data_IF_097059795333
#
_entry.id   IF_097059795333
#
_cell.length_a   1.000
_cell.length_b   1.000
_cell.length_c   1.000
_cell.angle_alpha   90.00
_cell.angle_beta   90.00
_cell.angle_gamma   90.00
#
_symmetry.space_group_name_H-M   'P 1'
#
loop_
_entity.id
_entity.type
_entity.pdbx_description
1 polymer ?
#
# COMPACT_ATOMS: atom_id res chain seq x y z
N UNK A 1 -40.08 -26.15 -9.33
CA UNK A 1 -39.00 -26.29 -10.24
C UNK A 1 -38.85 -24.40 -11.30
N UNK A 2 -38.11 -23.69 -10.71
CA UNK A 2 -37.73 -22.77 -11.40
C UNK A 2 -36.51 -21.75 -10.34
N UNK A 3 -35.50 -22.51 -11.34
CA UNK A 3 -33.92 -21.77 -10.03
C UNK A 3 -33.51 -20.22 -10.93
N UNK A 4 -34.10 -19.17 -9.72
CA UNK A 4 -33.57 -18.34 -10.47
C UNK A 4 -32.28 -18.32 -10.64
N UNK A 5 -31.99 -17.16 -11.85
CA UNK A 5 -30.51 -16.72 -12.13
C UNK A 5 -30.17 -16.08 -11.84
N UNK A 6 -29.23 -16.28 -10.71
CA UNK A 6 -27.98 -15.39 -10.34
C UNK A 6 -27.26 -15.10 -11.52
N UNK A 7 -27.20 -13.94 -11.77
CA UNK A 7 -26.81 -13.70 -13.28
C UNK A 7 -25.41 -12.94 -12.45
N UNK A 8 -24.22 -14.04 -12.39
CA UNK A 8 -23.00 -13.47 -11.83
C UNK A 8 -21.99 -12.72 -12.93
N UNK A 9 -22.23 -11.39 -12.16
CA UNK A 9 -21.49 -10.37 -13.38
C UNK A 9 -20.51 -10.48 -13.71
N UNK A 10 -19.40 -11.11 -14.18
CA UNK A 10 -17.93 -11.15 -14.43
C UNK A 10 -17.80 -9.74 -14.32
N UNK A 11 -16.55 -10.12 -13.74
CA UNK A 11 -15.56 -8.83 -12.63
C UNK A 11 -14.79 -8.99 -14.34
N UNK A 12 -15.23 -7.72 -15.17
CA UNK A 12 -14.60 -7.63 -16.55
C UNK A 12 -12.87 -7.32 -15.70
N UNK A 13 -12.18 -8.15 -15.84
CA UNK A 13 -10.92 -7.75 -15.91
C UNK A 13 -10.49 -6.33 -17.25
N UNK A 14 -9.25 -5.54 -16.85
CA UNK A 14 -8.82 -4.41 -17.96
C UNK A 14 -7.51 -3.85 -17.67
N UNK A 15 -6.75 -4.67 -17.20
CA UNK A 15 -5.07 -4.82 -17.06
C UNK A 15 -4.55 -5.69 -15.96
N UNK A 16 -3.59 -6.29 -16.94
CA UNK A 16 -2.72 -7.43 -16.41
C UNK A 16 -1.25 -6.78 -16.09
N UNK A 17 -0.99 -6.07 -14.92
CA UNK A 17 0.62 -5.02 -14.76
C UNK A 17 0.98 -5.92 -13.83
N UNK A 18 2.04 -6.57 -14.25
CA UNK A 18 3.22 -7.34 -13.19
C UNK A 18 2.36 -8.36 -12.40
N UNK A 19 2.28 -8.06 -11.17
CA UNK A 19 1.15 -8.90 -10.06
C UNK A 19 0.19 -8.56 -9.82
N UNK A 20 -0.41 -7.47 -10.61
CA UNK A 20 -1.59 -6.69 -10.00
C UNK A 20 -2.76 -6.97 -11.23
N UNK A 21 -3.66 -7.34 -11.23
CA UNK A 21 -4.85 -7.75 -11.81
C UNK A 21 -5.86 -7.14 -11.50
N UNK A 22 -6.16 -5.70 -12.48
CA UNK A 22 -7.14 -4.46 -11.98
C UNK A 22 -8.78 -4.64 -13.12
N UNK A 23 -9.17 -4.80 -12.08
CA UNK A 23 -10.91 -4.90 -12.81
C UNK A 23 -11.68 -3.67 -12.74
N UNK A 24 -12.46 -3.58 -13.84
CA UNK A 24 -13.29 -2.33 -14.00
C UNK A 24 -13.96 -1.31 -13.15
N UNK A 25 -14.38 -1.96 -12.08
CA UNK A 25 -14.78 -2.22 -10.27
C UNK A 25 -13.39 -1.27 -10.02
N UNK A 26 -12.06 -1.56 -10.17
CA UNK A 26 -10.85 -0.74 -8.97
C UNK A 26 -10.66 0.31 -10.18
N UNK A 27 -11.18 0.25 -10.94
CA UNK A 27 -10.49 1.54 -11.82
C UNK A 27 -11.44 2.41 -11.66
N UNK A 28 -12.81 2.16 -11.46
CA UNK A 28 -13.57 3.14 -11.07
C UNK A 28 -13.70 4.03 -9.48
N UNK A 29 -12.73 3.52 -9.05
CA UNK A 29 -12.68 4.18 -7.29
C UNK A 29 -11.22 5.56 -7.83
N UNK A 30 -10.80 5.19 -8.84
CA UNK A 30 -10.34 6.83 -9.01
C UNK A 30 -10.90 7.64 -9.71
N UNK A 31 -12.04 7.73 -10.32
CA UNK A 31 -12.40 8.54 -10.43
C UNK A 31 -13.59 9.06 -9.81
N UNK A 32 -14.22 8.37 -8.89
CA UNK A 32 -15.29 8.23 -7.97
C UNK A 32 -14.83 9.20 -6.64
N UNK A 33 -16.42 9.67 -6.09
CA UNK A 33 -15.76 9.66 -4.12
C UNK A 33 -16.40 8.06 -3.63
N UNK A 34 -15.21 7.41 -3.96
CA UNK A 34 -15.17 6.34 -3.16
C UNK A 34 -14.12 5.92 -2.83
N UNK A 35 -13.77 5.03 -1.67
CA UNK A 35 -12.20 4.72 -1.00
C UNK A 35 -11.97 3.20 -1.92
N UNK A 36 -10.79 3.54 -1.91
CA UNK A 36 -9.82 2.92 -2.55
C UNK A 36 -9.75 1.50 -2.15
N UNK A 37 -9.65 0.65 -2.62
CA UNK A 37 -9.50 -0.96 -1.98
C UNK A 37 -8.14 -1.78 -2.06
N UNK A 38 -7.70 -2.20 -1.28
CA UNK A 38 -6.12 -2.63 -1.74
C UNK A 38 -5.43 -3.09 -3.25
N UNK A 39 -6.54 -3.53 -4.04
CA UNK A 39 -5.92 -4.03 -5.41
C UNK A 39 -5.41 -2.75 -5.64
N UNK A 40 -6.64 -1.40 -5.83
CA UNK A 40 -6.57 -0.45 -6.73
C UNK A 40 -4.93 0.38 -5.64
N UNK A 41 -4.67 0.19 -4.37
CA UNK A 41 -3.08 1.14 -3.91
C UNK A 41 -2.60 -0.06 -4.07
N UNK A 42 -2.52 -1.21 -4.14
CA UNK A 42 -1.37 -2.25 -4.48
C UNK A 42 -1.16 -1.76 -5.73
N UNK A 43 -1.98 -1.67 -7.12
CA UNK A 43 -1.50 -1.18 -8.59
C UNK A 43 -0.99 0.05 -8.33
N UNK A 44 -0.94 0.81 -8.13
CA UNK A 44 -0.27 2.23 -8.08
C UNK A 44 0.89 1.97 -7.31
N UNK A 45 1.25 1.45 -6.29
CA UNK A 45 2.37 0.86 -5.37
C UNK A 45 3.42 0.43 -6.81
N UNK A 46 3.32 -0.33 -7.26
CA UNK A 46 3.68 -1.42 -8.09
C UNK A 46 3.77 -0.82 -9.27
N UNK A 47 3.06 0.14 -9.98
CA UNK A 47 3.31 1.33 -10.91
C UNK A 47 4.75 2.37 -10.38
N UNK A 48 4.69 2.52 -9.50
CA UNK A 48 5.91 3.87 -8.72
C UNK A 48 7.12 2.53 -8.87
N UNK A 49 7.04 1.29 -8.34
CA UNK A 49 7.95 0.24 -7.95
C UNK A 49 8.44 0.39 -9.55
N UNK A 50 7.95 0.48 -10.68
CA UNK A 50 8.68 -0.07 -11.53
C UNK A 50 9.08 0.83 -12.55
N UNK A 51 8.39 2.41 -11.97
CA UNK A 51 8.87 3.46 -12.88
C UNK A 51 9.39 4.73 -12.32
N UNK A 52 9.28 4.59 -10.64
CA UNK A 52 9.95 5.96 -9.86
C UNK A 52 10.62 5.93 -9.35
N UNK A 53 10.58 4.47 -8.11
CA UNK A 53 11.25 4.18 -7.23
C UNK A 53 12.81 3.85 -7.82
N UNK A 54 13.57 4.48 -6.79
CA UNK A 54 15.06 3.50 -6.66
C UNK A 54 14.99 2.13 -6.06
N UNK A 55 16.18 1.67 -6.43
CA UNK A 55 16.06 -0.72 -6.27
C UNK A 55 16.00 -0.17 -4.69
N UNK A 56 16.72 0.43 -3.57
CA UNK A 56 16.68 0.86 -2.15
C UNK A 56 15.19 1.47 -1.56
N UNK A 57 13.97 1.34 -2.65
CA UNK A 57 12.84 1.92 -2.28
C UNK A 57 11.96 0.53 -2.27
N UNK A 58 11.34 0.39 -0.97
CA UNK A 58 10.36 -0.69 -0.85
C UNK A 58 8.76 -0.54 -0.80
N UNK A 59 8.21 -0.47 -1.65
CA UNK A 59 6.48 -0.15 -2.00
C UNK A 59 5.70 -1.65 -1.31
N UNK A 60 5.50 -1.51 -0.02
CA UNK A 60 4.84 -2.52 0.36
C UNK A 60 3.08 -3.22 0.07
N UNK A 61 3.27 -4.07 -0.66
CA UNK A 61 2.05 -4.41 -1.14
C UNK A 61 1.07 -4.79 0.31
N UNK A 62 -0.48 -3.97 0.38
CA UNK A 62 -1.41 -4.18 1.51
C UNK A 62 -1.51 -6.08 1.87
N UNK A 63 -1.39 -6.51 0.77
CA UNK A 63 -1.85 -8.12 1.41
C UNK A 63 -0.25 -8.80 2.11
N UNK A 64 0.92 -8.43 1.67
CA UNK A 64 2.42 -8.17 2.21
C UNK A 64 2.03 -7.65 3.86
N UNK A 65 1.40 -6.50 4.06
CA UNK A 65 1.59 -6.07 5.13
C UNK A 65 0.43 -6.78 6.02
N UNK A 66 -0.88 -7.44 5.42
CA UNK A 66 -1.66 -8.63 6.03
C UNK A 66 -1.00 -9.52 6.72
N UNK A 67 -0.28 -10.48 5.39
CA UNK A 67 0.26 -11.47 5.65
C UNK A 67 1.41 -11.05 6.94
N UNK A 68 1.72 -10.43 6.85
CA UNK A 68 3.02 -9.89 8.11
C UNK A 68 2.10 -9.59 9.55
N UNK A 69 0.54 -9.31 9.68
CA UNK A 69 0.15 -8.92 10.82
C UNK A 69 -0.34 -9.97 11.02
N UNK A 70 -0.55 -10.80 10.36
CA UNK A 70 -1.95 -12.21 10.75
C UNK A 70 -1.62 -13.50 10.41
N UNK A 71 -0.16 -14.13 9.24
CA UNK A 71 -0.08 -15.13 9.03
C UNK A 71 1.61 -15.37 9.41
N UNK A 72 2.65 -14.15 10.04
CA UNK A 72 3.57 -14.27 10.51
C UNK A 72 3.50 -14.98 11.79
N UNK A 73 4.12 -15.69 12.87
CA UNK A 73 4.07 -16.55 13.41
C UNK A 73 4.90 -17.18 14.32
N UNK A 74 5.76 -17.03 13.68
CA UNK A 74 7.59 -18.08 13.55
C UNK A 74 8.74 -16.84 12.55
N UNK A 75 9.86 -17.04 13.42
CA UNK A 75 10.85 -16.68 12.62
C UNK A 75 11.40 -17.01 11.63
N UNK A 76 11.18 -18.21 10.94
CA UNK A 76 11.27 -18.97 9.77
C UNK A 76 10.11 -17.94 8.46
N UNK A 77 8.92 -18.01 9.37
CA UNK A 77 7.96 -17.24 8.31
C UNK A 77 8.62 -15.59 8.32
N UNK A 78 8.50 -15.07 9.22
CA UNK A 78 9.57 -13.48 8.84
C UNK A 78 10.61 -13.93 8.03
N UNK A 79 11.50 -14.71 8.19
CA UNK A 79 12.90 -14.63 7.19
C UNK A 79 12.46 -14.64 5.70
N UNK A 80 11.45 -15.48 5.60
CA UNK A 80 10.84 -15.75 4.08
C UNK A 80 10.25 -14.49 3.45
N UNK A 81 9.13 -14.20 4.50
CA UNK A 81 8.69 -12.76 3.74
C UNK A 81 9.78 -11.38 3.70
N UNK A 82 10.71 -11.42 4.36
CA UNK A 82 11.81 -10.70 4.47
C UNK A 82 12.54 -10.42 3.34
N UNK A 83 12.72 -11.89 2.66
CA UNK A 83 13.18 -12.40 1.70
C UNK A 83 12.74 -12.57 0.11
N UNK A 84 11.67 -12.50 0.65
CA UNK A 84 10.31 -12.48 -0.46
C UNK A 84 10.32 -10.55 -0.85
N UNK A 85 10.38 -9.87 0.33
CA UNK A 85 10.64 -8.32 -0.11
C UNK A 85 12.11 -7.44 -0.33
N UNK A 86 13.07 -8.00 -0.31
CA UNK A 86 14.35 -7.80 -0.48
C UNK A 86 14.87 -7.04 0.46
N UNK A 87 14.24 -7.25 1.53
CA UNK A 87 14.44 -6.08 2.98
C UNK A 87 15.37 -5.60 3.14
N UNK A 88 16.84 -6.52 2.99
CA UNK A 88 18.06 -6.47 3.89
C UNK A 88 18.50 -5.68 2.67
N UNK A 89 17.96 -4.80 1.55
CA UNK A 89 18.86 -4.02 0.47
C UNK A 89 17.71 -2.32 0.54
N UNK A 90 16.64 -2.01 1.21
CA UNK A 90 16.04 -1.45 1.57
C UNK A 90 16.36 -0.82 2.44
N UNK A 91 16.42 0.72 1.72
CA UNK A 91 16.44 1.89 2.98
C UNK A 91 15.32 2.78 3.50
N UNK A 92 14.66 3.11 2.30
CA UNK A 92 13.11 3.74 2.51
C UNK A 92 11.86 2.11 2.41
N UNK A 93 11.57 2.12 3.43
CA UNK A 93 9.72 1.71 2.80
C UNK A 93 8.88 2.24 3.52
N UNK A 94 8.07 2.23 2.19
CA UNK A 94 6.62 2.72 2.58
C UNK A 94 5.84 2.00 2.68
N UNK A 95 4.62 1.95 3.84
CA UNK A 95 4.26 0.69 4.31
C UNK A 95 2.37 1.33 4.19
N UNK A 96 1.66 0.84 3.60
CA UNK A 96 0.48 1.31 3.81
C UNK A 96 -0.35 0.73 4.67
N UNK A 97 -0.89 1.39 5.82
CA UNK A 97 -1.76 0.75 6.97
C UNK A 97 -3.47 0.78 6.61
N UNK A 98 -3.97 0.14 6.97
CA UNK A 98 -5.25 0.00 7.53
C UNK A 98 -5.37 -0.30 8.39
N UNK A 99 -6.51 0.48 9.58
CA UNK A 99 -7.48 -0.03 10.62
C UNK A 99 -7.92 -1.68 10.65
N UNK A 100 -7.96 -2.35 9.68
CA UNK A 100 -8.23 -3.43 9.63
C UNK A 100 -7.54 -4.58 11.01
N UNK A 101 -8.08 -5.19 11.78
CA UNK A 101 -7.26 -6.21 12.54
C UNK A 101 -7.72 -7.15 12.82
N UNK A 102 -8.27 -7.89 11.62
CA UNK A 102 -8.42 -9.34 11.14
C UNK A 102 -8.66 -9.67 9.96
N UNK A 103 -8.23 -11.23 9.67
CA UNK A 103 -7.72 -11.43 7.96
C UNK A 103 -9.85 -11.38 7.55
N UNK A 104 -9.50 -10.33 6.56
CA UNK A 104 -11.07 -10.29 5.63
C UNK A 104 -12.36 -9.69 6.50
N UNK A 105 -11.28 -8.54 7.27
CA UNK A 105 -12.46 -7.86 8.21
C UNK A 105 -12.52 -6.64 7.70
N UNK A 106 -13.10 -5.59 7.65
CA UNK A 106 -13.52 -4.23 6.96
C UNK A 106 -12.52 -3.15 7.55
N UNK A 107 -12.02 -2.96 6.66
CA UNK A 107 -11.05 -1.64 6.78
C UNK A 107 -11.49 -0.30 6.58
N UNK A 108 -11.73 0.83 7.57
CA UNK A 108 -12.18 2.35 7.20
C UNK A 108 -11.35 3.47 7.02
N UNK A 109 -10.00 2.90 6.96
CA UNK A 109 -8.92 4.25 6.80
C UNK A 109 -7.78 3.58 6.18
N UNK A 110 -7.02 4.89 5.19
CA UNK A 110 -6.26 4.62 4.99
C UNK A 110 -4.59 5.54 5.59
N UNK A 111 -3.54 5.17 5.80
CA UNK A 111 -2.44 6.02 6.35
C UNK A 111 -1.29 5.84 5.65
N UNK A 112 -0.19 5.91 6.16
CA UNK A 112 1.63 5.61 5.41
C UNK A 112 2.19 5.26 6.34
N UNK A 113 2.75 4.53 7.02
CA UNK A 113 4.06 4.13 8.03
C UNK A 113 5.07 4.26 7.44
N UNK A 114 5.85 4.71 6.97
CA UNK A 114 7.79 5.40 6.24
C UNK A 114 8.46 4.75 7.63
N UNK A 115 9.49 3.94 6.89
CA UNK A 115 10.36 3.69 7.53
C UNK A 115 11.80 4.11 7.00
N UNK A 116 12.85 4.75 7.69
CA UNK A 116 14.10 5.21 6.59
C UNK A 116 14.99 5.36 7.64
N UNK A 117 16.06 5.28 7.59
CA UNK A 117 17.81 5.22 8.82
C UNK A 117 17.07 5.06 10.19
N UNK A 118 16.79 4.23 10.64
CA UNK A 118 16.11 3.33 12.24
C UNK A 118 14.98 4.22 12.69
N UNK A 119 14.38 5.33 11.80
CA UNK A 119 12.75 5.87 12.62
C UNK A 119 11.29 5.52 12.01
N UNK A 120 10.56 5.29 12.70
CA UNK A 120 9.13 5.30 12.29
C UNK A 120 8.49 6.59 11.98
N UNK A 121 8.04 6.67 10.80
CA UNK A 121 7.44 8.05 10.67
C UNK A 121 5.76 7.85 10.09
N UNK A 122 4.61 8.39 10.73
CA UNK A 122 3.62 7.84 10.53
C UNK A 122 2.52 9.16 9.86
N UNK A 123 2.26 9.09 8.99
CA UNK A 123 1.47 9.79 7.89
C UNK A 123 -0.18 9.43 7.48
N UNK A 124 -0.89 10.64 8.49
CA UNK A 124 -2.22 9.80 8.52
C UNK A 124 -3.12 11.27 8.02
N UNK A 125 -3.68 11.72 7.33
CA UNK A 125 -4.58 11.70 6.38
C UNK A 125 -5.71 12.47 7.13
N UNK A 126 -6.13 11.68 7.98
CA UNK A 126 -7.27 12.17 9.02
C UNK A 126 -6.47 12.22 10.10
N UNK A 127 -5.68 12.70 11.17
CA UNK A 127 -4.71 13.08 12.13
C UNK A 127 -5.48 11.95 13.29
N UNK A 128 -4.64 10.77 13.72
CA UNK A 128 -4.72 10.02 14.49
C UNK A 128 -5.63 8.83 14.50
N UNK A 129 -6.35 8.92 13.71
CA UNK A 129 -7.43 7.94 13.03
C UNK A 129 -6.19 6.19 13.08
N UNK A 130 -5.43 6.00 12.58
CA UNK A 130 -4.56 4.78 12.67
C UNK A 130 -3.65 4.71 13.65
N UNK A 131 -3.33 5.36 14.35
CA UNK A 131 -2.42 5.83 15.25
C UNK A 131 -2.05 4.39 16.11
N UNK A 132 -3.25 3.24 16.11
CA UNK A 132 -3.16 2.21 16.79
C UNK A 132 -2.28 0.95 16.11
N UNK A 133 -3.42 1.36 15.17
CA UNK A 133 -2.83 -0.11 13.30
C UNK A 133 -1.21 0.60 13.24
N UNK A 134 -1.24 1.91 12.78
CA UNK A 134 0.23 2.13 12.40
C UNK A 134 1.82 1.32 13.95
N UNK A 135 1.09 1.94 14.84
CA UNK A 135 2.19 0.76 15.82
C UNK A 135 1.93 -0.59 15.68
N UNK A 136 0.70 -0.97 15.52
CA UNK A 136 0.86 -2.62 15.05
C UNK A 136 1.67 -2.77 14.25
N UNK A 137 1.71 -2.38 13.17
CA UNK A 137 2.41 -2.81 11.51
C UNK A 137 3.82 -2.11 12.21
N UNK A 138 4.42 -1.49 13.11
CA UNK A 138 5.82 -1.24 13.08
C UNK A 138 6.50 -2.21 14.04
N UNK A 139 5.38 -2.46 15.37
CA UNK A 139 6.52 -3.49 15.73
C UNK A 139 6.27 -4.75 14.77
N UNK A 140 5.45 -5.44 13.98
CA UNK A 140 5.32 -6.14 13.15
C UNK A 140 6.72 -6.13 12.18
N UNK A 141 7.05 -5.31 11.51
CA UNK A 141 7.84 -4.63 10.67
C UNK A 141 9.32 -4.58 11.52
N UNK A 142 9.18 -4.24 12.79
CA UNK A 142 10.42 -4.93 13.42
C UNK A 142 11.19 -5.92 13.92
N UNK A 143 10.15 -6.69 14.24
CA UNK A 143 10.41 -8.02 13.67
C UNK A 143 10.91 -8.59 12.49
N UNK A 144 10.78 -7.82 11.46
CA UNK A 144 10.47 -8.69 9.99
C UNK A 144 12.34 -7.64 9.88
N UNK A 145 12.47 -6.87 10.29
CA UNK A 145 14.08 -6.19 10.48
C UNK A 145 15.02 -6.97 10.94
N UNK A 146 14.85 -7.92 12.31
CA UNK A 146 15.24 -8.30 12.70
C UNK A 146 15.59 -9.81 12.37
N UNK A 147 14.93 -10.26 11.57
CA UNK A 147 14.99 -11.45 10.42
C UNK A 147 15.73 -11.54 9.54
N UNK A 148 16.14 -10.54 8.78
CA UNK A 148 17.00 -10.10 8.18
C UNK A 148 18.40 -9.50 8.81
N UNK A 149 19.14 -10.00 10.46
CA UNK A 149 19.90 -9.46 11.02
C UNK A 149 20.14 -7.66 11.37
N UNK A 150 18.74 -7.14 10.92
CA UNK A 150 19.11 -5.70 10.78
C UNK A 150 18.55 -5.06 12.65
N UNK A 151 19.19 -4.74 13.35
CA UNK A 151 18.70 -4.07 14.12
C UNK A 151 18.75 -2.79 14.17
N UNK A 152 18.69 -1.97 12.91
CA UNK A 152 18.44 -0.30 13.11
C UNK A 152 17.51 0.23 13.43
N UNK A 153 16.63 -0.30 13.76
CA UNK A 153 15.11 -0.09 13.66
C UNK A 153 14.79 -0.90 15.22
N UNK A 154 15.75 -1.25 16.03
CA UNK A 154 15.53 -1.66 17.39
C UNK A 154 14.66 -0.55 18.54
N UNK A 155 13.49 -1.00 18.81
CA UNK A 155 12.87 -0.37 19.69
C UNK A 155 11.97 1.35 19.29
N UNK A 156 12.16 1.06 17.68
CA UNK A 156 11.67 2.41 17.09
C UNK A 156 10.13 2.00 16.83
N UNK A 157 9.49 0.46 16.87
CA UNK A 157 8.12 1.19 16.84
C UNK A 157 7.44 1.62 17.97
N UNK A 158 8.25 1.71 19.53
CA UNK A 158 7.79 2.37 20.57
C UNK A 158 7.83 4.36 20.63
N UNK A 159 8.23 4.57 19.41
CA UNK A 159 8.85 5.90 18.94
C UNK A 159 8.07 6.36 17.92
N UNK A 160 6.61 5.41 17.50
CA UNK A 160 6.49 5.67 15.93
C UNK A 160 6.54 7.36 16.26
N UNK A 161 6.77 8.39 15.03
CA UNK A 161 6.34 10.10 15.07
C UNK A 161 5.36 9.68 14.17
N UNK A 162 4.41 10.48 14.98
CA UNK A 162 3.28 11.13 14.28
C UNK A 162 3.52 12.38 13.37
N UNK A 163 3.11 12.43 12.19
CA UNK A 163 3.76 13.78 11.63
C UNK A 163 2.85 15.07 11.46
N UNK A 164 2.73 15.52 12.02
CA UNK A 164 1.67 16.59 13.09
C UNK A 164 1.33 17.64 11.37
N UNK A 165 2.10 18.00 10.39
CA UNK A 165 2.06 18.63 9.19
C UNK A 165 2.03 17.85 8.43
N UNK A 166 1.48 16.54 8.25
CA UNK A 166 0.58 15.80 7.43
C UNK A 166 -0.35 16.27 6.81
N UNK A 167 -0.75 16.45 5.13
CA UNK A 167 -1.61 16.75 4.17
C UNK A 167 -2.85 16.18 5.26
N UNK A 168 -4.11 17.13 5.45
CA UNK A 168 -5.16 16.48 5.78
C UNK A 168 -6.28 16.62 4.79
N UNK A 169 -7.06 15.53 4.95
CA UNK A 169 -8.18 14.90 3.74
C UNK A 169 -9.07 16.10 4.39
N UNK A 170 -9.67 16.86 3.06
CA UNK A 170 -11.18 17.34 3.34
C UNK A 170 -12.98 16.64 3.32
N UNK A 171 -12.57 15.31 2.79
CA UNK A 171 -13.85 14.85 2.76
C UNK A 171 -13.93 13.32 3.47
N UNK A 172 -14.55 12.39 3.08
CA UNK A 172 -14.78 11.02 4.08
C UNK A 172 -13.88 10.24 2.98
N UNK A 173 -13.35 10.15 1.92
CA UNK A 173 -13.31 9.16 0.97
C UNK A 173 -11.69 9.50 0.51
N UNK A 174 -10.51 10.47 0.50
CA UNK A 174 -9.51 10.96 0.41
C UNK A 174 -8.64 10.17 0.22
N UNK A 175 -8.73 8.86 2.25
CA UNK A 175 -7.12 8.58 2.49
C UNK A 175 -6.61 8.27 1.73
N UNK A 176 -6.98 6.51 1.14
CA UNK A 176 -6.27 5.98 0.25
C UNK A 176 -5.42 6.88 -0.86
N UNK A 177 -6.32 8.02 -1.84
CA UNK A 177 -5.46 8.99 -2.51
C UNK A 177 -4.30 9.43 -2.02
N UNK A 178 -4.35 10.00 -0.54
CA UNK A 178 -3.33 10.44 0.55
C UNK A 178 -2.14 9.57 0.43
N UNK A 179 -2.53 8.15 0.89
CA UNK A 179 -1.52 7.20 0.66
C UNK A 179 -0.38 7.18 -0.27
N UNK A 180 -1.43 7.10 -1.44
CA UNK A 180 -0.69 7.01 -3.11
C UNK A 180 0.09 8.32 -3.10
N UNK A 181 -0.58 9.73 -3.06
CA UNK A 181 0.24 10.93 -3.33
C UNK A 181 1.84 10.91 -2.39
N UNK A 182 1.39 10.58 -1.29
CA UNK A 182 2.61 10.62 -0.48
C UNK A 182 4.12 9.56 -0.41
N UNK A 183 3.20 7.96 -1.49
CA UNK A 183 4.58 7.38 -1.72
C UNK A 183 5.10 7.69 -2.49
N UNK A 184 4.25 8.66 -3.43
CA UNK A 184 4.83 9.37 -5.18
C UNK A 184 5.53 10.41 -4.72
N UNK A 185 5.31 11.14 -3.43
CA UNK A 185 6.13 12.11 -3.16
C UNK A 185 7.78 11.82 -2.68
N UNK A 186 7.30 10.67 -2.01
CA UNK A 186 8.53 10.33 -1.60
C UNK A 186 9.43 9.40 -2.37
N UNK A 187 9.18 8.59 -2.62
CA UNK A 187 9.90 8.02 -4.47
C UNK A 187 10.60 9.01 -5.37
N UNK A 188 9.79 10.09 -5.60
CA UNK A 188 10.50 11.53 -6.72
C UNK A 188 11.53 12.60 -6.26
N UNK A 189 11.89 12.11 -4.46
CA UNK A 189 12.77 13.16 -3.76
C UNK A 189 11.94 14.40 -3.79
N UNK A 190 10.36 14.59 -3.26
CA UNK A 190 10.06 15.50 -2.96
C UNK A 190 9.01 16.31 -4.39
N UNK A 191 8.56 15.47 -4.93
CA UNK A 191 7.83 16.20 -6.53
C UNK A 191 6.67 15.09 -6.31
N UNK A 192 4.70 15.74 -6.61
CA UNK A 192 3.63 15.10 -6.60
C UNK A 192 3.73 15.58 -7.89
N UNK A 193 2.56 14.53 -8.85
CA UNK A 193 1.55 14.79 -9.49
C UNK A 193 -0.18 14.88 -9.37
N UNK A 194 -1.16 15.28 -10.01
CA UNK A 194 -2.32 15.26 -9.68
C UNK A 194 -2.75 14.32 -9.83
N UNK A 195 -2.97 13.05 -9.02
CA UNK A 195 -3.51 11.84 -9.08
C UNK A 195 -4.79 11.21 -10.02
N UNK A 196 -5.80 11.90 -9.33
CA UNK A 196 -7.03 11.92 -9.83
C UNK A 196 -7.28 12.13 -11.26
N UNK A 197 -6.48 13.19 -11.64
CA UNK A 197 -6.59 14.03 -13.15
C UNK A 197 -6.41 12.45 -14.41
N UNK A 198 -4.18 11.64 -13.52
CA UNK A 198 -4.05 11.64 -14.24
C UNK A 198 -4.44 10.12 -14.66
N UNK A 199 -4.60 9.38 -13.56
CA UNK A 199 -5.10 7.68 -13.32
C UNK A 199 -5.72 7.78 -14.51
N UNK A 200 -7.22 7.90 -15.05
CA UNK A 200 -7.67 7.35 -15.90
C UNK A 200 -6.78 7.64 -17.42
N UNK A 201 -6.31 8.49 -17.64
CA UNK A 201 -4.90 8.73 -18.73
C UNK A 201 -3.87 7.95 -18.56
N UNK A 202 -3.53 7.47 -17.57
CA UNK A 202 -1.96 6.20 -17.37
C UNK A 202 -2.53 5.30 -17.70
N UNK A 203 -4.51 4.70 -17.05
CA UNK A 203 -4.68 3.22 -17.25
C UNK A 203 -4.97 3.00 -18.78
N UNK A 204 -5.54 3.74 -19.39
CA UNK A 204 -5.56 3.92 -20.92
C UNK A 204 -4.36 3.67 -21.37
N UNK A 205 -3.13 4.32 -21.44
CA UNK A 205 -1.92 4.09 -21.77
C UNK A 205 -1.69 3.08 -21.65
N UNK A 206 -1.25 2.33 -20.75
CA UNK A 206 -0.95 1.11 -19.80
C UNK A 206 -1.68 -0.27 -20.74
N UNK A 207 -3.06 0.19 -20.85
CA UNK A 207 -4.25 -0.96 -21.61
C UNK A 207 -3.53 -0.72 -23.21
N UNK A 208 -3.20 0.01 -23.85
CA UNK A 208 -2.71 0.51 -25.32
C UNK A 208 -1.50 -0.62 -24.97
N UNK A 209 -0.50 0.02 -24.60
CA UNK A 209 0.95 -0.77 -24.32
C UNK A 209 0.81 -2.12 -24.10
N UNK A 210 0.20 -2.82 -23.20
CA UNK A 210 -0.29 -4.18 -23.06
C UNK A 210 -0.84 -5.01 -24.64
N UNK A 211 -2.11 -4.58 -25.02
CA UNK A 211 -2.40 -4.60 -26.45
C UNK A 211 -1.55 -5.10 -27.66
N UNK A 212 -0.53 -3.83 -27.66
CA UNK A 212 0.62 -3.97 -28.45
C UNK A 212 1.53 -4.75 -28.21
N UNK A 213 1.49 -6.01 -27.19
CA UNK A 213 2.56 -7.11 -26.65
C UNK A 213 1.87 -8.01 -27.37
N UNK A 214 0.90 -8.38 -27.68
CA UNK A 214 0.21 -9.72 -28.43
C UNK A 214 0.23 -9.66 -29.75
#
# INVERSE_FOLDING_TARGET
MALGEWSARRRRQVLNYHDVQLYESDVALFSGRQWLNDNAVNFYLQFLTQTVASDDVLLMDPAVVSCLLHQCEDEDEFQDLARGVNLAQRRLCLVPVTDNDLLGGDSSHWSLLLFAKGEFRHFDSSAGHNRHAARRVARSFEHLLKATGRHDGDGAADRVEEVQDAPQQQNGYDCGVYVLVLAEYFCRRHRVTELRLHMPKLIAELQRTEAGRG
#
